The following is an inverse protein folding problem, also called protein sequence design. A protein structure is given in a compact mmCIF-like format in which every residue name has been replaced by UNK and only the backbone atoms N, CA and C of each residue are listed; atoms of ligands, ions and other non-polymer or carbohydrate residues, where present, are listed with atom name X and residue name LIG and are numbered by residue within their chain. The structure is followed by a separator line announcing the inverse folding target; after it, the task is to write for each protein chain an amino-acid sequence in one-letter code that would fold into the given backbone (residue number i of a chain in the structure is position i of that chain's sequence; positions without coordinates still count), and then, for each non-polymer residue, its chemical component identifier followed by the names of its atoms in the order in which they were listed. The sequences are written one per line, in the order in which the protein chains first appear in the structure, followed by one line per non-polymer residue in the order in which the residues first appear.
data_IF_064216169239
#
_entry.id   IF_064216169239
#
_cell.length_a   1.000
_cell.length_b   1.000
_cell.length_c   1.000
_cell.angle_alpha   90.00
_cell.angle_beta   90.00
_cell.angle_gamma   90.00
#
_symmetry.space_group_name_H-M   'P 1'
#
loop_
_entity.id
_entity.type
_entity.pdbx_description
1 polymer ?
#
# COMPACT_ATOMS: atom_id res chain seq x y z
N UNK A 1 -18.17 -6.52 -20.83
CA UNK A 1 -19.73 -6.92 -21.18
C UNK A 1 -20.27 -5.84 -20.48
N UNK A 2 -20.93 -5.16 -20.64
CA UNK A 2 -21.90 -4.81 -20.02
C UNK A 2 -23.24 -5.51 -19.81
N UNK A 3 -23.95 -6.30 -18.32
CA UNK A 3 -24.44 -7.31 -18.26
C UNK A 3 -26.01 -6.22 -18.71
N UNK A 4 -26.56 -7.40 -19.76
CA UNK A 4 -27.39 -7.04 -20.62
C UNK A 4 -28.94 -7.32 -19.55
N UNK A 5 -28.90 -7.99 -18.28
CA UNK A 5 -29.93 -8.51 -18.17
C UNK A 5 -29.50 -7.74 -16.55
N UNK A 6 -30.57 -7.11 -16.03
CA UNK A 6 -30.41 -6.83 -14.81
C UNK A 6 -30.43 -7.47 -13.28
N UNK A 7 -30.98 -8.95 -13.39
CA UNK A 7 -31.17 -10.10 -12.53
C UNK A 7 -30.47 -11.01 -12.42
N UNK A 8 -29.34 -10.68 -13.56
CA UNK A 8 -27.52 -11.21 -13.56
C UNK A 8 -26.80 -9.88 -12.60
N UNK A 9 -27.13 -9.30 -12.00
CA UNK A 9 -26.27 -8.62 -11.24
C UNK A 9 -26.45 -9.07 -9.83
N UNK A 10 -25.03 -9.67 -9.44
CA UNK A 10 -24.95 -10.32 -8.10
C UNK A 10 -24.44 -8.95 -7.19
N UNK A 11 -25.29 -8.68 -6.09
CA UNK A 11 -24.27 -7.51 -5.55
C UNK A 11 -23.13 -8.28 -4.98
N UNK A 12 -22.14 -7.03 -4.69
CA UNK A 12 -20.64 -7.78 -4.42
C UNK A 12 -20.98 -7.63 -2.78
N UNK A 13 -20.33 -8.53 -2.20
CA UNK A 13 -20.68 -8.64 -0.33
C UNK A 13 -19.53 -8.49 0.42
N UNK A 14 -19.44 -7.79 1.73
CA UNK A 14 -18.27 -7.11 2.46
C UNK A 14 -17.14 -8.06 2.23
N UNK A 15 -16.96 -9.37 2.48
CA UNK A 15 -16.46 -10.15 1.75
C UNK A 15 -14.83 -9.97 0.84
N UNK A 16 -15.51 -9.14 -0.45
CA UNK A 16 -15.19 -9.01 -1.74
C UNK A 16 -14.28 -7.45 -1.44
N UNK A 17 -14.43 -7.06 -0.43
CA UNK A 17 -14.18 -5.18 -0.66
C UNK A 17 -13.00 -5.32 0.86
N UNK A 18 -11.62 -5.51 0.53
CA UNK A 18 -10.66 -4.96 1.84
C UNK A 18 -9.97 -3.71 0.98
N UNK A 19 -9.34 -2.41 2.35
CA UNK A 19 -8.32 -2.00 1.77
C UNK A 19 -6.83 -2.58 2.03
N UNK A 20 -6.13 -2.39 0.84
CA UNK A 20 -4.65 -3.10 1.00
C UNK A 20 -4.48 -1.57 1.32
N UNK A 21 -3.01 -1.61 2.17
CA UNK A 21 -2.05 -0.33 2.32
C UNK A 21 -0.58 -1.00 1.71
N UNK A 22 -0.26 0.09 0.84
CA UNK A 22 1.24 -0.20 0.62
C UNK A 22 2.34 1.20 1.69
N UNK A 23 3.17 0.32 2.61
CA UNK A 23 3.76 1.36 3.24
C UNK A 23 5.27 0.98 2.39
N UNK A 24 5.87 2.72 2.38
CA UNK A 24 7.13 3.39 1.88
C UNK A 24 7.79 2.47 2.38
N UNK A 25 9.21 1.49 2.32
CA UNK A 25 10.49 1.85 3.33
C UNK A 25 10.66 2.93 3.62
N UNK A 26 11.68 3.37 5.20
CA UNK A 26 12.13 4.63 5.06
C UNK A 26 13.31 4.40 4.70
N UNK A 27 14.45 3.56 5.40
CA UNK A 27 15.76 2.93 4.49
C UNK A 27 15.71 1.75 3.78
N UNK A 28 16.89 2.14 3.23
CA UNK A 28 17.17 0.88 2.02
C UNK A 28 17.74 -0.73 2.85
N UNK A 29 17.51 -1.16 2.72
CA UNK A 29 18.02 -3.01 3.60
C UNK A 29 19.05 -3.32 2.53
N UNK A 30 19.43 -4.20 3.43
CA UNK A 30 20.46 -5.42 2.66
C UNK A 30 19.44 -6.51 2.52
N UNK A 31 19.82 -6.45 0.89
CA UNK A 31 18.90 -8.13 0.41
C UNK A 31 19.88 -9.28 0.45
N UNK A 32 19.19 -10.46 0.42
CA UNK A 32 19.78 -12.12 0.49
C UNK A 32 20.09 -12.46 -0.68
N UNK A 33 21.59 -12.80 -1.12
CA UNK A 33 22.23 -13.29 -2.23
C UNK A 33 24.12 -13.12 -2.21
N UNK A 34 23.99 -14.00 -2.80
CA UNK A 34 25.68 -14.14 -3.02
C UNK A 34 25.92 -13.20 -4.03
N UNK A 35 27.61 -12.59 -3.94
CA UNK A 35 27.66 -12.02 -4.82
C UNK A 35 28.75 -12.55 -5.02
N UNK A 36 29.08 -13.01 -6.53
CA UNK A 36 29.60 -14.28 -7.50
C UNK A 36 30.25 -13.99 -8.71
N UNK A 37 29.23 -12.64 -9.39
CA UNK A 37 29.54 -12.60 -10.37
C UNK A 37 28.41 -13.04 -12.01
N UNK A 38 28.01 -14.47 -11.05
CA UNK A 38 26.96 -15.51 -11.67
C UNK A 38 25.23 -15.45 -10.97
N UNK A 39 25.34 -15.02 -10.11
CA UNK A 39 24.21 -14.69 -9.42
C UNK A 39 23.59 -13.58 -9.34
N UNK A 40 22.06 -13.55 -9.94
CA UNK A 40 21.30 -12.30 -10.64
C UNK A 40 20.09 -12.21 -9.87
N UNK A 41 20.21 -13.05 -8.74
CA UNK A 41 18.56 -12.61 -8.25
C UNK A 41 19.26 -12.50 -6.29
N UNK A 42 18.38 -11.82 -6.22
CA UNK A 42 18.53 -10.93 -4.96
C UNK A 42 17.34 -10.93 -3.84
N UNK A 43 16.92 -11.26 -2.66
CA UNK A 43 15.74 -11.40 -2.15
C UNK A 43 15.71 -10.12 -0.61
N UNK A 44 14.05 -9.61 -0.89
CA UNK A 44 14.37 -8.44 0.60
C UNK A 44 14.35 -9.70 1.54
N UNK A 45 14.36 -8.81 2.73
CA UNK A 45 14.26 -9.67 4.43
C UNK A 45 12.59 -9.97 4.13
N UNK A 46 12.56 -11.10 4.88
CA UNK A 46 10.93 -11.50 4.71
C UNK A 46 10.01 -10.58 5.32
N UNK A 47 10.36 -9.54 6.37
CA UNK A 47 9.71 -8.32 6.74
C UNK A 47 8.92 -7.42 5.92
N UNK A 48 9.64 -7.48 4.70
CA UNK A 48 9.07 -6.47 3.83
C UNK A 48 8.65 -7.35 2.07
N UNK A 49 7.81 -8.30 2.59
CA UNK A 49 6.98 -9.12 1.57
C UNK A 49 5.47 -8.62 2.48
N UNK A 50 4.79 -8.71 1.39
CA UNK A 50 4.59 -8.77 -0.16
C UNK A 50 5.58 -7.14 -0.91
N UNK A 51 5.85 -7.23 -1.96
CA UNK A 51 6.52 -6.25 -2.48
C UNK A 51 5.02 -5.56 -3.25
N UNK A 52 4.82 -3.89 -2.85
CA UNK A 52 3.17 -3.59 -3.29
C UNK A 52 3.65 -3.21 -5.06
N UNK A 53 2.87 -3.01 -5.86
CA UNK A 53 3.04 -2.63 -7.18
C UNK A 53 2.34 -1.15 -7.17
N UNK A 54 3.43 -0.39 -6.97
CA UNK A 54 3.70 1.06 -6.78
C UNK A 54 3.44 2.37 -7.76
N UNK A 55 3.50 1.66 -8.82
CA UNK A 55 2.67 2.36 -10.22
C UNK A 55 1.57 3.03 -10.52
N UNK A 56 0.53 1.60 -9.86
CA UNK A 56 -0.61 1.69 -10.02
C UNK A 56 -1.36 1.42 -11.52
N UNK A 57 -0.33 0.78 -12.11
CA UNK A 57 -0.81 0.29 -13.73
C UNK A 57 -0.71 -1.35 -13.82
N UNK A 58 -0.06 -2.29 -12.73
CA UNK A 58 -0.43 -3.15 -12.62
C UNK A 58 -0.98 -3.90 -11.45
N UNK A 59 -1.58 -5.45 -11.70
CA UNK A 59 -1.66 -6.03 -10.22
C UNK A 59 -0.55 -6.77 -9.85
N UNK A 60 0.74 -6.75 -10.25
CA UNK A 60 1.57 -7.52 -10.19
C UNK A 60 3.04 -6.37 -10.15
N UNK A 61 3.90 -6.55 -9.01
CA UNK A 61 4.85 -5.10 -9.05
C UNK A 61 5.63 -5.66 -10.07
N UNK A 62 6.09 -4.63 -10.91
CA UNK A 62 7.00 -4.24 -11.71
C UNK A 62 8.24 -3.97 -11.36
N UNK A 63 9.90 -3.84 -12.17
CA UNK A 63 10.72 -3.62 -11.95
C UNK A 63 10.99 -1.93 -11.52
N UNK A 64 10.01 -1.25 -11.96
CA UNK A 64 9.91 0.41 -11.90
C UNK A 64 9.61 0.87 -9.93
N UNK A 65 8.60 -0.27 -10.17
CA UNK A 65 8.63 -0.44 -8.23
C UNK A 65 9.34 -0.43 -7.07
N UNK A 66 10.91 -0.74 -7.57
CA UNK A 66 11.62 -1.06 -6.49
C UNK A 66 12.45 -0.15 -6.68
N UNK A 67 14.13 0.53 -5.68
CA UNK A 67 14.95 1.08 -5.85
C UNK A 67 16.07 -0.25 -5.67
N UNK A 68 17.21 -0.50 -6.76
CA UNK A 68 18.35 -1.26 -6.21
C UNK A 68 19.26 -0.80 -6.43
N UNK A 69 20.34 -0.79 -5.08
CA UNK A 69 21.78 -0.34 -5.34
C UNK A 69 22.59 -1.10 -5.18
N UNK A 70 23.77 -1.33 -5.63
CA UNK A 70 24.96 -2.44 -4.72
C UNK A 70 26.20 -1.35 -4.03
N UNK A 71 26.36 -1.74 -3.23
CA UNK A 71 27.09 -0.72 -2.42
C UNK A 71 28.80 -1.46 -2.01
N UNK A 72 30.01 -0.92 -2.80
CA UNK A 72 31.19 -0.84 -2.34
C UNK A 72 31.98 0.01 -1.04
N UNK A 73 32.53 -0.70 -0.45
CA UNK A 73 33.33 0.49 0.37
C UNK A 73 31.45 1.43 1.05
N UNK A 74 31.94 2.55 1.23
CA UNK A 74 30.82 3.69 1.25
C UNK A 74 30.00 4.24 -0.03
N UNK A 75 30.51 3.73 -1.33
CA UNK A 75 29.83 3.99 -2.77
C UNK A 75 28.31 3.27 -2.88
N UNK A 76 27.44 3.99 -3.02
CA UNK A 76 26.41 3.50 -3.97
C UNK A 76 26.10 3.58 -5.11
N UNK A 77 26.05 2.80 -5.99
CA UNK A 77 25.69 2.19 -7.62
C UNK A 77 24.43 2.16 -7.65
N UNK A 78 23.57 2.70 -8.66
CA UNK A 78 22.51 2.17 -8.97
C UNK A 78 22.21 0.96 -9.71
N UNK A 79 21.60 -0.02 -9.88
CA UNK A 79 21.46 -1.23 -10.15
C UNK A 79 20.20 -1.29 -10.99
N UNK A 80 20.37 -1.57 -12.39
CA UNK A 80 18.59 -2.28 -13.02
C UNK A 80 18.09 -3.32 -12.44
N UNK A 81 16.93 -3.31 -11.99
CA UNK A 81 16.28 -4.72 -12.29
C UNK A 81 15.12 -5.05 -13.54
N UNK A 82 15.37 -6.20 -14.15
CA UNK A 82 14.89 -7.14 -15.20
C UNK A 82 13.56 -7.47 -14.79
N UNK A 83 13.18 -8.06 -13.88
CA UNK A 83 11.64 -8.90 -13.14
C UNK A 83 11.52 -8.42 -11.49
N UNK A 84 10.40 -8.92 -10.81
CA UNK A 84 10.28 -9.22 -9.50
C UNK A 84 10.15 -10.47 -9.32
N UNK A 85 10.62 -11.20 -8.27
CA UNK A 85 10.31 -12.66 -8.00
C UNK A 85 9.61 -13.07 -7.43
N UNK A 86 9.29 -14.62 -7.37
CA UNK A 86 7.69 -14.96 -6.23
C UNK A 86 9.01 -15.43 -5.51
N UNK A 87 9.00 -15.70 -4.03
CA UNK A 87 9.46 -16.32 -3.18
C UNK A 87 8.13 -16.98 -2.21
N UNK A 88 8.81 -18.06 -1.50
CA UNK A 88 8.02 -18.60 -0.62
C UNK A 88 8.35 -17.58 1.22
N UNK A 89 7.19 -17.02 1.16
CA UNK A 89 6.97 -16.58 2.97
C UNK A 89 7.57 -17.31 3.36
N UNK A 90 8.47 -17.15 4.37
CA UNK A 90 8.79 -18.23 5.96
C UNK A 90 7.35 -18.09 6.64
N UNK A 91 6.83 -17.76 6.94
CA UNK A 91 6.28 -17.42 7.99
C UNK A 91 4.71 -18.15 7.64
N UNK A 92 4.04 -17.58 5.98
CA UNK A 92 2.78 -18.27 5.74
C UNK A 92 3.03 -19.57 4.66
N UNK A 93 3.95 -19.59 4.29
CA UNK A 93 4.31 -20.65 3.24
C UNK A 93 3.74 -20.17 1.66
N UNK A 94 3.06 -19.42 2.01
CA UNK A 94 2.55 -18.61 0.37
C UNK A 94 3.64 -18.04 -0.68
N UNK A 95 3.27 -18.27 -1.83
CA UNK A 95 4.02 -17.42 -2.71
C UNK A 95 3.97 -16.40 -2.75
N UNK A 96 4.91 -14.97 -2.94
CA UNK A 96 4.43 -13.63 -2.67
C UNK A 96 5.99 -12.86 -3.42
N UNK A 97 5.61 -11.93 -3.67
CA UNK A 97 6.59 -11.02 -4.49
C UNK A 97 7.63 -10.69 -3.84
N UNK A 98 8.98 -11.25 -3.54
CA UNK A 98 9.99 -10.63 -2.43
C UNK A 98 11.43 -10.89 -3.07
N UNK A 99 11.90 -11.22 -4.29
CA UNK A 99 12.66 -10.85 -5.03
C UNK A 99 13.07 -10.26 -6.13
N UNK A 100 14.06 -9.75 -6.14
CA UNK A 100 14.38 -9.35 -7.67
C UNK A 100 15.81 -9.54 -8.57
N UNK A 101 15.17 -9.64 -9.88
CA UNK A 101 16.09 -10.01 -10.51
C UNK A 101 16.88 -9.00 -11.75
N UNK A 102 18.54 -8.64 -11.18
CA UNK A 102 19.06 -7.72 -11.83
C UNK A 102 19.57 -7.86 -13.57
N UNK A 103 19.86 -6.90 -14.47
CA UNK A 103 20.40 -6.92 -15.80
C UNK A 103 21.54 -7.84 -15.73
N UNK A 104 22.79 -7.35 -14.40
CA UNK A 104 23.30 -7.64 -14.21
C UNK A 104 23.99 -8.17 -13.12
N UNK A 105 24.54 -9.35 -12.89
CA UNK A 105 25.19 -10.00 -11.69
C UNK A 105 26.61 -9.12 -10.95
N UNK A 106 25.89 -8.39 -10.13
CA UNK A 106 27.25 -8.39 -9.53
C UNK A 106 28.79 -9.00 -8.98
N UNK A 107 29.67 -8.28 -9.12
CA UNK A 107 31.38 -8.86 -8.99
C UNK A 107 31.63 -8.60 -7.85
N UNK A 108 32.45 -9.28 -7.13
CA UNK A 108 33.17 -8.85 -5.45
C UNK A 108 33.76 -8.24 -5.53
N UNK A 109 34.30 -7.90 -6.70
CA UNK A 109 35.16 -6.52 -6.95
C UNK A 109 34.46 -5.24 -7.30
N UNK A 110 33.33 -5.01 -7.75
CA UNK A 110 32.44 -4.33 -7.74
C UNK A 110 31.08 -3.75 -6.79
N UNK A 111 30.90 -4.88 -5.94
CA UNK A 111 29.78 -4.92 -4.78
C UNK A 111 30.29 -5.72 -3.47
N UNK A 112 30.47 -5.28 -2.26
CA UNK A 112 30.32 -5.92 -0.84
C UNK A 112 28.83 -6.07 -1.00
N UNK A 113 27.79 -5.65 -1.41
CA UNK A 113 26.34 -6.09 -0.71
C UNK A 113 25.32 -5.43 -2.02
N UNK A 114 24.30 -6.05 -2.36
CA UNK A 114 22.99 -5.59 -2.77
C UNK A 114 22.05 -4.91 -1.71
N UNK A 115 21.75 -3.72 -1.66
CA UNK A 115 20.30 -2.67 -0.98
C UNK A 115 19.10 -2.29 -2.02
N UNK A 116 18.38 -2.32 -1.18
CA UNK A 116 17.11 -2.06 -2.18
C UNK A 116 15.88 -1.30 -1.13
N UNK A 117 15.34 -0.67 -1.95
CA UNK A 117 13.85 0.37 -1.26
C UNK A 117 12.92 -0.42 -2.36
N UNK A 118 11.33 -0.59 -1.44
CA UNK A 118 10.32 -0.66 -2.04
C UNK A 118 9.14 -0.48 -1.13
N UNK A 119 7.93 -0.50 -1.70
CA UNK A 119 6.76 -0.46 -0.71
C UNK A 119 6.61 -1.94 -0.43
N UNK A 120 5.78 -1.91 1.02
CA UNK A 120 5.90 -3.04 1.25
C UNK A 120 3.99 -3.09 1.65
N UNK A 121 3.20 -4.25 0.85
CA UNK A 121 2.15 -4.63 1.08
C UNK A 121 1.51 -5.28 1.98
N UNK A 122 0.29 -4.30 2.86
CA UNK A 122 0.02 -4.60 3.85
C UNK A 122 -1.73 -4.89 4.55
N UNK A 123 -2.14 -5.99 4.24
CA UNK A 123 -3.49 -6.26 4.54
C UNK A 123 -3.64 -5.99 6.31
N UNK A 124 -3.99 -4.97 6.50
CA UNK A 124 -3.80 -4.45 7.91
C UNK A 124 -4.94 -5.47 8.75
N UNK A 125 -6.01 -5.19 8.09
CA UNK A 125 -7.40 -5.61 9.04
C UNK A 125 -8.32 -6.46 8.19
N UNK A 126 -9.08 -7.21 9.14
CA UNK A 126 -10.76 -7.55 8.61
C UNK A 126 -11.29 -5.97 8.92
N UNK A 127 -11.46 -5.68 7.43
CA UNK A 127 -12.40 -4.33 7.19
C UNK A 127 -14.27 -4.92 7.34
N UNK A 128 -14.56 -4.13 8.66
CA UNK A 128 -15.70 -4.71 8.72
C UNK A 128 -16.60 -3.68 8.10
N UNK A 129 -16.60 -2.03 7.95
CA UNK A 129 -17.34 -1.54 6.98
C UNK A 129 -16.19 -0.74 6.57
N UNK A 130 -16.41 -0.52 5.00
CA UNK A 130 -15.52 0.98 4.03
C UNK A 130 -16.40 1.44 3.51
N UNK A 131 -16.28 2.86 3.97
CA UNK A 131 -17.06 4.19 3.44
C UNK A 131 -16.51 4.76 2.57
N UNK A 132 -16.74 4.91 1.37
CA UNK A 132 -16.10 5.96 0.27
C UNK A 132 -16.64 7.15 -0.13
N UNK A 133 -16.22 8.30 0.48
CA UNK A 133 -16.33 9.61 0.14
C UNK A 133 -16.02 10.32 -0.93
N UNK A 134 -16.64 11.26 -2.03
CA UNK A 134 -15.92 11.93 -3.00
C UNK A 134 -16.93 13.38 -2.73
N UNK A 135 -16.02 14.54 -2.47
CA UNK A 135 -16.46 15.41 -2.10
C UNK A 135 -15.86 16.61 -3.37
N UNK A 136 -16.77 16.87 -4.40
CA UNK A 136 -16.80 18.09 -5.24
C UNK A 136 -16.64 19.39 -4.92
N UNK A 137 -16.28 20.85 -5.04
CA UNK A 137 -16.42 21.37 -5.15
C UNK A 137 -17.14 22.50 -6.11
N UNK A 138 -17.99 23.00 -6.15
CA UNK A 138 -19.04 23.61 -7.09
C UNK A 138 -19.65 25.10 -6.86
N UNK A 139 -19.90 25.74 -8.25
CA UNK A 139 -20.18 26.98 -8.22
C UNK A 139 -21.24 27.31 -8.90
N UNK A 140 -22.46 27.75 -9.15
CA UNK A 140 -23.29 27.41 -9.36
C UNK A 140 -23.97 29.18 -9.40
N UNK A 141 -23.26 29.83 -11.32
CA UNK A 141 -23.99 31.18 -11.58
C UNK A 141 -24.98 30.67 -12.78
N UNK A 142 -25.89 31.65 -12.04
CA UNK A 142 -26.68 32.06 -13.15
C UNK A 142 -26.93 33.10 -13.83
N UNK A 143 -26.74 33.26 -15.09
CA UNK A 143 -27.52 34.99 -15.43
C UNK A 143 -29.01 35.58 -15.36
N UNK A 144 -28.80 36.80 -14.40
CA UNK A 144 -29.62 37.81 -14.53
C UNK A 144 -31.00 37.52 -15.65
N UNK A 145 -32.07 36.76 -15.51
CA UNK A 145 -33.32 36.64 -15.80
C UNK A 145 -33.01 35.47 -16.73
N UNK A 146 -32.66 35.06 -16.73
CA UNK A 146 -32.20 33.53 -17.32
C UNK A 146 -32.61 32.41 -15.93
N UNK A 147 -33.52 30.73 -16.86
CA UNK A 147 -33.37 29.81 -15.79
C UNK A 147 -32.18 29.09 -16.34
N UNK A 148 -30.88 28.86 -17.53
CA UNK A 148 -30.21 28.48 -17.16
C UNK A 148 -29.15 29.00 -16.23
N UNK A 149 -28.83 27.74 -15.45
CA UNK A 149 -27.53 28.08 -14.45
C UNK A 149 -26.22 27.07 -14.76
N UNK A 150 -25.55 27.52 -14.64
CA UNK A 150 -23.85 27.04 -15.41
C UNK A 150 -23.23 26.44 -14.18
N UNK A 151 -22.67 25.33 -13.59
CA UNK A 151 -22.29 25.01 -12.77
C UNK A 151 -21.02 24.33 -13.16
N UNK A 152 -19.90 25.20 -12.47
CA UNK A 152 -18.30 25.10 -12.72
C UNK A 152 -17.88 24.12 -11.41
N UNK A 153 -16.86 22.85 -12.12
CA UNK A 153 -16.79 22.48 -11.21
C UNK A 153 -14.86 22.68 -10.61
N UNK A 154 -15.17 22.59 -9.48
CA UNK A 154 -13.29 23.04 -8.64
C UNK A 154 -12.97 21.62 -8.00
N UNK A 155 -12.06 21.95 -6.85
CA UNK A 155 -11.56 21.02 -6.29
C UNK A 155 -12.04 19.53 -5.82
N UNK A 156 -11.53 18.63 -5.47
CA UNK A 156 -12.22 17.29 -5.31
C UNK A 156 -11.39 16.36 -4.03
N UNK A 157 -12.03 16.82 -2.96
CA UNK A 157 -11.83 15.57 -1.87
C UNK A 157 -12.21 14.59 -1.83
N UNK A 158 -11.17 13.37 -1.51
CA UNK A 158 -11.84 11.79 -1.90
C UNK A 158 -10.80 11.10 -0.61
N UNK A 159 -12.49 11.15 0.63
CA UNK A 159 -11.65 10.32 1.50
C UNK A 159 -12.62 9.02 1.52
N UNK A 160 -11.65 7.64 2.66
CA UNK A 160 -11.89 6.55 2.71
C UNK A 160 -11.69 6.38 4.23
N UNK A 161 -13.21 6.04 4.34
CA UNK A 161 -13.36 5.85 6.17
C UNK A 161 -13.40 3.89 6.43
N UNK A 162 -12.45 3.66 7.49
CA UNK A 162 -12.23 2.34 7.59
C UNK A 162 -12.69 1.80 9.00
N UNK A 163 -13.79 1.07 8.96
CA UNK A 163 -13.64 0.37 10.59
C UNK A 163 -13.30 -1.18 10.43
N UNK A 164 -12.48 -0.99 11.44
CA UNK A 164 -11.11 -2.12 11.62
C UNK A 164 -11.43 -2.94 13.05
N UNK A 165 -11.51 -4.19 12.56
CA UNK A 165 -11.19 -5.33 14.16
C UNK A 165 -10.02 -5.23 13.93
N UNK A 166 -9.40 -5.11 15.31
CA UNK A 166 -8.09 -5.44 16.04
C UNK A 166 -7.78 -6.68 15.81
N UNK A 167 -6.53 -7.85 15.33
CA UNK A 167 -6.04 -8.99 15.18
C UNK A 167 -4.84 -8.52 15.80
N UNK A 168 -4.28 -7.46 15.63
CA UNK A 168 -2.39 -7.58 16.06
C UNK A 168 -2.17 -6.41 16.52
N UNK A 169 -1.67 -5.54 17.26
CA UNK A 169 -1.11 -4.19 17.04
C UNK A 169 -0.37 -3.85 16.09
N UNK A 170 0.35 -4.81 15.62
CA UNK A 170 1.69 -4.51 14.70
C UNK A 170 1.09 -3.49 13.08
N UNK A 171 0.10 -3.85 12.55
CA UNK A 171 -0.49 -2.95 11.76
C UNK A 171 -1.01 -1.62 11.99
N UNK A 172 -1.29 -1.01 13.06
CA UNK A 172 -1.53 -0.13 13.54
C UNK A 172 0.06 0.76 13.83
N UNK A 173 1.14 -0.29 14.28
CA UNK A 173 2.63 0.35 14.38
C UNK A 173 2.85 1.03 13.40
N UNK A 174 3.20 -0.33 12.36
CA UNK A 174 3.40 0.10 10.71
C UNK A 174 2.85 1.06 10.50
N UNK A 175 1.18 1.48 10.32
CA UNK A 175 0.87 2.67 9.63
C UNK A 175 0.79 3.89 10.55
N UNK A 176 0.37 3.98 11.56
CA UNK A 176 0.00 5.29 12.40
C UNK A 176 1.41 5.94 13.34
N UNK A 177 2.03 4.84 13.76
CA UNK A 177 3.21 5.07 14.96
C UNK A 177 5.12 5.22 14.15
N UNK A 178 5.71 6.06 14.85
CA UNK A 178 7.05 5.46 14.89
C UNK A 178 7.86 5.79 15.89
N UNK A 179 9.02 5.22 15.90
CA UNK A 179 9.85 4.93 17.10
C UNK A 179 9.93 5.91 18.33
N UNK A 180 9.90 6.15 19.32
CA UNK A 180 9.63 7.36 20.51
C UNK A 180 11.12 7.77 20.17
N UNK A 181 10.70 9.10 19.89
CA UNK A 181 12.10 9.77 19.88
C UNK A 181 12.19 10.83 20.58
N UNK A 182 11.68 10.96 22.22
CA UNK A 182 11.74 11.94 22.96
C UNK A 182 12.70 11.41 24.34
N UNK A 183 12.72 12.48 25.05
CA UNK A 183 13.46 12.04 26.54
C UNK A 183 12.60 11.18 27.33
N UNK A 184 13.63 10.16 27.78
CA UNK A 184 13.51 8.95 28.95
C UNK A 184 13.80 7.57 28.55
N UNK A 185 13.74 6.93 29.82
CA UNK A 185 14.62 5.38 29.23
C UNK A 185 13.34 4.36 29.14
N UNK A 186 13.41 3.58 27.86
CA UNK A 186 12.58 2.67 27.74
C UNK A 186 12.52 1.41 28.81
N UNK A 187 11.82 0.63 29.13
CA UNK A 187 11.81 -0.14 30.33
C UNK A 187 12.86 -1.00 29.84
N UNK A 188 13.51 -2.36 29.82
CA UNK A 188 14.08 -3.47 29.53
C UNK A 188 13.05 -4.25 29.13
N UNK A 189 13.59 -4.84 27.47
CA UNK A 189 12.33 -5.53 27.29
C UNK A 189 11.45 -4.90 26.58
N UNK A 190 11.15 -3.77 26.50
CA UNK A 190 9.99 -2.81 25.89
C UNK A 190 10.56 -2.18 24.65
N UNK A 191 9.50 -1.75 24.08
CA UNK A 191 9.51 -0.68 22.58
C UNK A 191 8.62 0.50 22.85
N UNK A 192 9.10 0.88 22.79
CA UNK A 192 7.98 2.54 22.66
C UNK A 192 7.87 3.33 21.80
N UNK A 193 6.83 3.50 21.31
CA UNK A 193 6.58 4.21 19.61
C UNK A 193 5.13 4.98 20.16
N UNK A 194 5.84 6.14 19.44
CA UNK A 194 4.76 7.49 19.48
C UNK A 194 4.04 8.03 17.56
N UNK A 195 2.89 8.57 17.75
CA UNK A 195 2.40 9.67 16.54
C UNK A 195 3.26 10.45 16.26
N UNK A 196 3.43 10.12 14.85
CA UNK A 196 4.34 11.07 13.63
C UNK A 196 3.42 12.59 13.87
N UNK A 197 4.32 13.86 14.10
CA UNK A 197 3.55 14.96 14.08
C UNK A 197 2.73 15.23 12.54
N UNK A 198 3.14 14.18 11.58
CA UNK A 198 2.86 14.59 10.44
C UNK A 198 2.41 13.31 10.07
N UNK A 199 1.44 12.48 9.16
CA UNK A 199 1.14 11.30 8.78
C UNK A 199 1.43 10.93 7.70
N UNK A 200 1.90 10.02 7.91
CA UNK A 200 2.72 9.43 7.13
C UNK A 200 2.28 9.01 5.62
N UNK A 201 2.85 9.13 4.42
CA UNK A 201 2.36 9.03 2.82
C UNK A 201 2.40 7.45 2.64
N UNK A 202 1.02 7.20 2.03
CA UNK A 202 1.03 5.72 2.14
C UNK A 202 0.32 5.48 0.51
N UNK A 203 0.00 4.54 0.48
CA UNK A 203 -0.48 4.01 -1.01
C UNK A 203 -1.65 2.73 -0.87
N UNK A 204 -2.66 2.85 -1.51
CA UNK A 204 -3.75 2.12 -1.22
C UNK A 204 -4.44 1.40 -2.21
N UNK A 205 -4.94 0.90 -2.54
CA UNK A 205 -5.64 -0.29 -3.25
C UNK A 205 -6.87 -0.88 -3.00
N UNK A 206 -8.24 -0.67 -3.71
CA UNK A 206 -9.70 -1.75 -3.17
C UNK A 206 -9.82 -2.62 -4.08
N UNK A 207 -9.48 -3.33 -3.56
CA UNK A 207 -9.72 -4.98 -5.25
C UNK A 207 -11.27 -5.08 -5.36
N UNK A 208 -11.42 -5.52 -6.94
CA UNK A 208 -12.73 -5.52 -7.34
C UNK A 208 -13.27 -6.92 -7.86
N UNK A 209 -13.86 -7.57 -7.20
CA UNK A 209 -13.92 -8.94 -7.02
C UNK A 209 -14.82 -9.85 -7.84
N UNK A 210 -15.15 -10.68 -8.27
CA UNK A 210 -15.82 -11.38 -8.83
C UNK A 210 -15.77 -13.00 -8.49
N UNK A 211 -16.75 -13.05 -7.56
CA UNK A 211 -16.08 -14.72 -7.10
C UNK A 211 -14.50 -14.54 -6.59
N UNK A 212 -14.18 -15.61 -6.93
CA UNK A 212 -12.35 -15.42 -6.58
C UNK A 212 -11.53 -15.16 -7.39
N UNK A 213 -12.35 -14.43 -8.63
CA UNK A 213 -11.06 -13.28 -9.43
C UNK A 213 -11.49 -11.97 -8.88
N UNK A 214 -10.47 -11.33 -9.15
CA UNK A 214 -10.15 -9.70 -9.33
C UNK A 214 -10.19 -9.62 -10.90
N UNK A 215 -10.91 -9.08 -10.69
CA UNK A 215 -11.86 -8.12 -12.42
C UNK A 215 -11.38 -6.43 -12.71
N UNK A 216 -10.48 -6.37 -11.29
CA UNK A 216 -10.37 -4.90 -11.37
C UNK A 216 -9.64 -4.31 -9.74
N UNK A 217 -8.69 -3.59 -9.88
CA UNK A 217 -8.47 -2.43 -8.42
C UNK A 217 -8.70 -0.89 -8.64
N UNK A 218 -9.07 -0.33 -7.83
CA UNK A 218 -9.35 1.32 -7.31
C UNK A 218 -7.51 1.25 -6.87
N UNK A 219 -6.83 2.12 -7.23
CA UNK A 219 -5.83 2.78 -6.69
C UNK A 219 -5.86 4.29 -6.01
N UNK A 220 -5.00 4.20 -5.01
CA UNK A 220 -5.33 5.36 -4.31
C UNK A 220 -3.86 5.97 -4.05
N UNK A 221 -3.30 7.21 -4.27
CA UNK A 221 -1.82 7.37 -4.37
C UNK A 221 -2.00 8.19 -3.62
N UNK A 222 -0.91 8.80 -2.34
CA UNK A 222 -0.48 9.63 -1.66
C UNK A 222 -1.56 9.80 -1.16
N UNK A 223 -1.75 8.64 -0.34
CA UNK A 223 -3.09 8.25 0.93
C UNK A 223 -2.06 8.83 2.45
N UNK A 224 -2.81 9.39 3.39
CA UNK A 224 -2.60 9.61 4.10
C UNK A 224 -3.62 9.33 5.81
N UNK A 225 -3.24 8.24 6.72
CA UNK A 225 -4.22 7.47 7.59
C UNK A 225 -4.07 8.37 9.18
N UNK A 226 -5.21 8.85 9.12
CA UNK A 226 -5.25 9.51 10.78
C UNK A 226 -6.06 8.66 11.26
N UNK A 227 -5.89 8.25 12.81
CA UNK A 227 -6.78 7.64 13.66
C UNK A 227 -8.05 8.40 13.77
N UNK A 228 -9.31 8.24 13.66
CA UNK A 228 -10.41 9.33 14.46
C UNK A 228 -10.44 9.05 15.73
N UNK A 229 -9.95 7.72 16.12
CA UNK A 229 -9.97 6.93 17.45
C UNK A 229 -9.13 6.34 17.82
N UNK A 230 -9.31 5.99 19.15
CA UNK A 230 -8.21 5.21 19.97
C UNK A 230 -8.72 3.64 19.84
N UNK A 231 -8.28 2.64 19.66
CA UNK A 231 -8.71 1.08 20.06
C UNK A 231 -9.30 1.21 20.86
N UNK A 232 -10.96 0.56 21.17
CA UNK A 232 -11.84 0.80 22.31
C UNK A 232 -12.58 -0.62 21.63
N UNK A 233 -12.95 -1.23 23.06
CA UNK A 233 -14.03 -2.19 22.96
C UNK A 233 -15.22 -2.38 24.37
N UNK A 234 -16.62 -2.77 23.83
CA UNK A 234 -17.63 -2.84 25.03
C UNK A 234 -17.66 -4.76 25.04
N UNK A 235 -17.68 -4.77 26.14
CA UNK A 235 -17.58 -6.22 27.31
C UNK A 235 -18.77 -7.11 25.90
N UNK A 236 -17.68 -8.31 25.54
CA UNK A 236 -18.81 -9.19 25.10
C UNK A 236 -18.04 -8.52 23.24
N UNK A 237 -17.62 -7.46 22.92
CA UNK A 237 -17.17 -7.36 21.72
C UNK A 237 -16.26 -7.31 21.06
N UNK A 238 -15.62 -7.15 19.94
CA UNK A 238 -13.84 -7.53 19.51
C UNK A 238 -13.73 -6.14 19.91
N UNK A 239 -12.20 -5.93 19.91
CA UNK A 239 -11.68 -4.84 19.88
C UNK A 239 -11.87 -3.88 18.26
N UNK A 240 -12.14 -2.84 18.22
CA UNK A 240 -12.21 -1.69 17.18
C UNK A 240 -11.67 -0.69 17.01
N UNK A 241 -11.02 -0.03 16.06
CA UNK A 241 -10.75 1.33 15.43
C UNK A 241 -11.01 2.02 14.46
N UNK A 242 -11.35 3.20 14.09
CA UNK A 242 -11.57 3.81 13.05
C UNK A 242 -10.65 4.58 12.48
N UNK A 243 -10.18 4.24 11.13
CA UNK A 243 -9.42 5.25 10.09
C UNK A 243 -9.97 5.91 9.47
N UNK A 244 -9.00 7.15 9.12
CA UNK A 244 -9.88 7.98 7.37
C UNK A 244 -8.50 8.22 6.78
N UNK A 245 -8.55 7.70 6.03
CA UNK A 245 -7.82 8.04 5.01
C UNK A 245 -8.19 8.95 3.73
N UNK A 246 -6.87 10.23 3.88
CA UNK A 246 -7.22 10.77 2.87
C UNK A 246 -6.77 10.61 1.80
N UNK A 247 -7.30 11.00 0.16
CA UNK A 247 -6.46 10.92 -1.03
C UNK A 247 -5.99 12.54 -1.65
N UNK A 248 -4.70 12.50 -2.05
CA UNK A 248 -4.27 13.63 -2.52
C UNK A 248 -4.59 13.74 -4.26
N UNK A 249 -4.43 12.86 -4.38
CA UNK A 249 -4.34 12.41 -5.93
C UNK A 249 -5.79 11.76 -6.68
N UNK A 250 -6.14 12.04 -7.77
CA UNK A 250 -7.69 11.41 -8.26
C UNK A 250 -7.33 10.12 -8.26
N UNK A 251 -8.15 9.08 -7.63
CA UNK A 251 -8.00 7.90 -7.38
C UNK A 251 -8.03 7.08 -8.98
N UNK A 252 -7.14 5.59 -9.51
CA UNK A 252 -7.42 5.63 -10.49
C UNK A 252 -7.78 4.02 -10.79
N UNK A 253 -8.76 4.06 -12.03
CA UNK A 253 -9.66 2.46 -11.86
C UNK A 253 -8.85 1.45 -12.83
N UNK A 254 -7.79 0.53 -12.31
CA UNK A 254 -7.01 -0.63 -13.27
C UNK A 254 -8.51 -1.68 -13.55
N UNK A 255 -8.67 -1.99 -14.92
CA UNK A 255 -9.61 -3.03 -15.02
C UNK A 255 -8.73 -3.66 -16.69
N UNK A 256 -9.39 -5.04 -16.51
CA UNK A 256 -8.77 -5.60 -17.72
C UNK A 256 -9.40 -5.30 -18.92
N UNK A 257 -8.21 -5.19 -20.07
CA UNK A 257 -8.72 -4.54 -21.67
C UNK A 257 -9.96 -5.80 -21.93
N UNK A 258 -11.01 -5.32 -21.98
CA UNK A 258 -11.69 -6.67 -22.50
C UNK A 258 -11.13 -7.35 -23.45
N UNK A 259 -11.19 -8.83 -23.40
CA UNK A 259 -11.40 -9.57 -25.01
C UNK A 259 -12.06 -9.97 -25.42
#
# INVERSE_FOLDING_TARGET
MPVKNIDAIKPMNSVDMGFVCGIPMLEEVQLTGTIDGTNDTFTFPAANYPIYPKNSLSITPQPGDVTIRTKKGTTYTVVNVTSIELVTDPATGFQVFGAVKLTTPPTSEGADGVYGKCVTELEPYIAQDIKTGIKMDSNTTGRIRSKMKNTVWGAMEVTVEQENLLGDLEPIKQILMQPYSGSGTVETGYQAHEFPNTPKDLYGYIPIENGDTVVGRFYFKSCQAVPKDLPGVKEGDNISFNLQISVAESPILLTPTAT
#
